data_IF_306061125435
#
_entry.id   IF_306061125435
#
_cell.length_a   1.000
_cell.length_b   1.000
_cell.length_c   1.000
_cell.angle_alpha   90.00
_cell.angle_beta   90.00
_cell.angle_gamma   90.00
#
_symmetry.space_group_name_H-M   'P 1'
#
loop_
_entity.id
_entity.type
_entity.pdbx_description
1 polymer ?
#
# COMPACT_ATOMS: atom_id res chain seq x y z
N UNK A 1 -5.19 1.97 14.49
CA UNK A 1 -4.32 2.78 13.57
C UNK A 1 -3.32 3.61 14.43
N UNK A 2 -1.89 2.93 14.37
CA UNK A 2 -1.10 3.86 14.87
C UNK A 2 -0.92 5.00 14.08
N UNK A 3 -0.75 6.01 14.54
CA UNK A 3 -0.74 7.72 13.93
C UNK A 3 0.81 8.06 14.03
N UNK A 4 1.60 8.33 13.13
CA UNK A 4 2.62 9.35 13.87
C UNK A 4 1.74 10.58 13.99
N UNK A 5 2.46 11.31 14.96
CA UNK A 5 2.10 12.99 15.39
C UNK A 5 2.76 13.83 14.80
N UNK A 6 3.91 13.46 13.99
CA UNK A 6 5.02 13.97 13.07
C UNK A 6 4.12 14.60 12.09
N UNK A 7 4.70 15.23 11.80
CA UNK A 7 3.82 15.93 9.65
C UNK A 7 5.21 15.49 9.36
N UNK A 8 5.26 15.00 7.77
CA UNK A 8 6.26 14.69 6.92
C UNK A 8 6.30 15.58 5.87
N UNK A 9 6.81 16.11 4.86
CA UNK A 9 6.77 16.06 3.74
C UNK A 9 7.11 14.61 2.94
N UNK A 10 6.39 15.01 1.42
CA UNK A 10 6.87 13.46 0.56
C UNK A 10 8.10 13.11 0.41
N UNK A 11 8.95 14.07 0.35
CA UNK A 11 10.55 13.87 0.63
C UNK A 11 11.00 13.23 1.79
N UNK A 12 10.58 13.58 2.70
CA UNK A 12 10.63 13.13 4.08
C UNK A 12 10.01 11.49 4.56
N UNK A 13 9.10 11.37 3.44
CA UNK A 13 8.80 10.38 3.69
C UNK A 13 9.17 9.03 2.70
N UNK A 14 9.90 9.44 1.12
CA UNK A 14 10.42 8.47 1.11
C UNK A 14 11.94 8.16 1.51
N UNK A 15 12.41 9.32 2.17
CA UNK A 15 13.55 8.85 3.62
C UNK A 15 13.63 8.02 4.49
N UNK A 16 11.75 7.58 4.61
CA UNK A 16 11.36 7.42 6.09
C UNK A 16 11.89 5.43 6.15
N UNK A 17 12.16 5.65 7.46
CA UNK A 17 12.71 4.14 7.63
C UNK A 17 12.60 3.75 9.23
N UNK A 18 11.75 2.63 9.67
CA UNK A 18 11.51 2.65 11.29
C UNK A 18 12.15 1.14 11.66
N UNK A 19 13.07 1.18 10.66
CA UNK A 19 14.18 0.12 11.26
C UNK A 19 13.44 -1.50 10.78
N UNK A 20 12.05 -1.50 10.86
CA UNK A 20 11.16 -2.96 10.20
C UNK A 20 10.77 -3.00 9.16
N UNK A 21 11.52 -4.13 8.20
CA UNK A 21 11.59 -4.47 6.96
C UNK A 21 9.90 -5.15 6.93
N UNK A 22 8.75 -5.35 7.38
CA UNK A 22 7.65 -5.70 7.26
C UNK A 22 6.70 -4.89 7.42
N UNK A 23 6.89 -3.43 7.94
CA UNK A 23 5.52 -2.39 8.24
C UNK A 23 6.19 -1.53 7.10
N UNK A 24 4.52 -1.30 6.22
CA UNK A 24 4.30 -0.91 5.12
C UNK A 24 3.54 0.88 5.88
N UNK A 25 3.72 2.03 5.23
CA UNK A 25 2.99 2.69 5.47
C UNK A 25 3.12 3.74 4.44
N UNK A 26 1.53 4.41 4.38
CA UNK A 26 1.01 4.96 3.50
C UNK A 26 1.23 6.77 4.27
N UNK A 27 1.65 7.80 3.28
CA UNK A 27 1.36 9.24 3.60
C UNK A 27 0.16 9.52 3.73
N UNK A 28 -0.55 10.22 4.44
CA UNK A 28 -1.81 10.54 4.33
C UNK A 28 -2.45 12.28 4.95
N UNK A 29 -2.48 12.87 4.52
CA UNK A 29 -2.10 14.56 4.70
C UNK A 29 -0.93 15.00 6.00
N UNK A 30 0.19 14.50 5.54
CA UNK A 30 1.84 14.91 5.82
C UNK A 30 1.67 13.81 7.11
N UNK A 31 0.63 12.68 7.27
CA UNK A 31 1.22 11.92 8.19
C UNK A 31 1.33 10.50 8.04
N UNK A 32 2.09 9.77 9.01
CA UNK A 32 2.27 8.46 8.75
C UNK A 32 1.38 7.65 9.01
N UNK A 33 0.28 6.55 8.06
CA UNK A 33 -0.64 5.51 8.57
C UNK A 33 0.22 4.43 8.03
N UNK A 34 0.44 3.69 9.33
CA UNK A 34 0.48 1.79 9.38
C UNK A 34 -0.21 1.17 8.52
N UNK A 35 0.15 0.46 7.38
CA UNK A 35 -0.83 -0.13 6.54
C UNK A 35 -1.51 -1.43 7.55
N UNK A 36 -2.55 -2.02 7.63
CA UNK A 36 -3.14 -3.42 8.40
C UNK A 36 -2.19 -4.27 7.65
N UNK A 37 -1.88 -5.20 7.82
CA UNK A 37 -1.18 -6.55 7.27
C UNK A 37 -2.93 -6.96 6.64
N UNK A 38 -2.85 -7.29 5.67
CA UNK A 38 -3.69 -8.21 4.54
C UNK A 38 -3.96 -9.14 5.43
N UNK A 39 -5.41 -9.98 5.33
CA UNK A 39 -6.30 -10.78 5.62
C UNK A 39 -5.69 -11.78 4.14
N UNK A 40 -5.99 -13.21 4.77
CA UNK A 40 -5.83 -14.31 3.53
C UNK A 40 -7.08 -14.07 2.67
N UNK A 41 -8.44 -13.29 2.90
CA UNK A 41 -9.57 -13.02 2.26
C UNK A 41 -9.47 -11.81 1.17
N UNK A 42 -8.63 -10.98 1.75
CA UNK A 42 -8.42 -10.01 1.29
C UNK A 42 -7.07 -9.87 0.03
N UNK A 43 -6.04 -11.19 -0.09
CA UNK A 43 -5.41 -11.52 -0.48
C UNK A 43 -5.77 -12.62 -1.60
N UNK A 44 -6.65 -13.31 -1.69
CA UNK A 44 -7.34 -13.87 -2.69
C UNK A 44 -8.35 -13.42 -3.49
N UNK A 45 -8.95 -11.96 -3.07
CA UNK A 45 -9.55 -11.41 -3.69
C UNK A 45 -9.03 -10.41 -4.63
N UNK A 46 -7.57 -9.63 -3.89
CA UNK A 46 -6.60 -9.00 -4.74
C UNK A 46 -5.89 -9.93 -5.92
N UNK A 47 -5.95 -11.08 -5.89
CA UNK A 47 -5.07 -12.18 -6.64
C UNK A 47 -6.40 -12.26 -8.19
N UNK A 48 -7.70 -12.13 -7.62
CA UNK A 48 -9.10 -12.67 -8.50
C UNK A 48 -8.99 -11.37 -9.28
N UNK A 49 -8.84 -10.09 -9.08
CA UNK A 49 -8.89 -9.01 -9.41
C UNK A 49 -8.11 -8.95 -10.15
N UNK A 50 -6.60 -8.77 -9.79
CA UNK A 50 -5.80 -8.64 -10.78
C UNK A 50 -5.48 -9.68 -11.76
N UNK A 51 -6.20 -10.62 -12.25
CA UNK A 51 -5.91 -12.13 -13.14
C UNK A 51 -7.09 -11.35 -13.88
N UNK A 52 -8.15 -10.87 -13.39
CA UNK A 52 -9.13 -10.77 -14.25
C UNK A 52 -9.03 -9.08 -15.11
N UNK A 53 -8.43 -8.46 -14.35
CA UNK A 53 -8.22 -6.76 -14.89
C UNK A 53 -6.86 -6.66 -16.21
N UNK A 54 -5.92 -7.84 -15.82
CA UNK A 54 -4.62 -8.49 -16.84
C UNK A 54 -5.62 -8.66 -17.95
N UNK A 55 -6.30 -9.63 -17.90
CA UNK A 55 -7.23 -10.30 -18.91
C UNK A 55 -7.52 -9.57 -19.90
N UNK A 56 -8.79 -8.67 -19.23
CA UNK A 56 -9.65 -7.34 -20.05
C UNK A 56 -8.58 -6.33 -20.65
N UNK A 57 -7.54 -6.34 -19.89
CA UNK A 57 -6.62 -5.42 -20.50
C UNK A 57 -5.83 -5.63 -21.73
N UNK A 58 -5.48 -7.03 -21.49
CA UNK A 58 -4.63 -7.94 -22.71
C UNK A 58 -5.93 -7.73 -24.36
N UNK A 59 -7.06 -8.44 -23.47
CA UNK A 59 -8.17 -8.30 -25.09
C UNK A 59 -8.27 -6.86 -25.22
N UNK A 60 -7.88 -6.13 -24.93
CA UNK A 60 -8.35 -4.92 -25.49
C UNK A 60 -7.69 -3.81 -26.27
N UNK A 61 -6.24 -5.22 -26.07
CA UNK A 61 -5.05 -4.14 -26.71
C UNK A 61 -4.21 -5.40 -28.75
N UNK A 62 -5.62 -5.99 -27.93
CA UNK A 62 -5.08 -7.05 -29.31
C UNK A 62 -6.67 -6.95 -30.34
#
# INVERSE_FOLDING_TARGET
MNITTKLLTFEQFLDFDDGNEINEYELVDGRLLLMPEPSELNEELLEFLSFIFELAYRRRKL
#
